data_IF_877503513889
#
_entry.id   IF_877503513889
#
_cell.length_a   1.000
_cell.length_b   1.000
_cell.length_c   1.000
_cell.angle_alpha   90.00
_cell.angle_beta   90.00
_cell.angle_gamma   90.00
#
_symmetry.space_group_name_H-M   'P 1'
#
loop_
_entity.id
_entity.type
_entity.pdbx_description
1 polymer ?
#
# COMPACT_ATOMS: atom_id res chain seq x y z
N UNK A 1 -31.81 -45.13 33.63
CA UNK A 1 -30.90 -44.51 32.25
C UNK A 1 -30.92 -43.19 32.32
N UNK A 2 -29.36 -42.38 33.08
CA UNK A 2 -29.42 -41.22 33.28
C UNK A 2 -27.90 -40.90 33.03
N UNK A 3 -27.34 -41.56 32.76
CA UNK A 3 -25.61 -41.50 33.06
C UNK A 3 -24.70 -41.42 31.77
N UNK A 4 -25.97 -41.47 30.66
CA UNK A 4 -25.20 -41.20 29.46
C UNK A 4 -25.30 -39.92 28.48
N UNK A 5 -26.09 -38.83 29.31
CA UNK A 5 -26.45 -37.32 28.55
C UNK A 5 -25.24 -36.76 29.26
N UNK A 6 -24.39 -37.08 30.44
CA UNK A 6 -22.96 -36.40 30.78
C UNK A 6 -21.85 -36.73 30.23
N UNK A 7 -21.95 -37.24 29.00
CA UNK A 7 -20.63 -37.42 28.34
C UNK A 7 -21.08 -36.94 27.08
N UNK A 8 -22.02 -36.59 26.41
CA UNK A 8 -22.29 -35.58 25.49
C UNK A 8 -22.38 -33.98 25.56
N UNK A 9 -21.89 -34.07 26.99
CA UNK A 9 -21.66 -32.25 27.03
C UNK A 9 -20.09 -32.25 25.92
N UNK A 10 -20.40 -31.26 24.77
CA UNK A 10 -19.46 -31.01 24.39
C UNK A 10 -18.85 -29.60 25.08
N UNK A 11 -18.08 -29.94 26.00
CA UNK A 11 -16.89 -28.90 26.66
C UNK A 11 -16.10 -28.90 25.74
N UNK A 12 -16.39 -27.65 24.76
CA UNK A 12 -15.77 -27.51 24.07
C UNK A 12 -14.14 -26.69 24.46
N UNK A 13 -13.08 -26.95 24.34
CA UNK A 13 -11.99 -26.93 25.45
C UNK A 13 -12.00 -24.79 25.37
N UNK A 14 -11.37 -24.38 26.14
CA UNK A 14 -11.38 -23.48 26.63
C UNK A 14 -10.44 -22.98 25.49
N UNK A 15 -9.68 -22.19 25.10
CA UNK A 15 -8.55 -21.98 24.12
C UNK A 15 -7.99 -21.37 24.68
N UNK A 16 -6.14 -21.93 25.65
CA UNK A 16 -5.61 -22.00 26.10
C UNK A 16 -5.10 -20.56 26.44
N UNK A 17 -5.53 -19.53 27.11
CA UNK A 17 -6.08 -18.25 27.54
C UNK A 17 -4.47 -17.19 27.38
N UNK A 18 -3.66 -17.80 26.84
CA UNK A 18 -2.56 -17.76 26.85
C UNK A 18 -1.86 -17.41 25.58
N UNK A 19 -2.44 -17.86 24.47
CA UNK A 19 -2.34 -18.09 23.30
C UNK A 19 -3.55 -16.91 22.78
N UNK A 20 -4.23 -16.97 22.50
CA UNK A 20 -5.57 -15.84 21.78
C UNK A 20 -5.46 -14.87 22.21
N UNK A 21 -5.50 -14.99 23.82
CA UNK A 21 -5.76 -13.32 24.89
C UNK A 21 -4.55 -12.38 24.38
N UNK A 22 -3.70 -12.94 23.42
CA UNK A 22 -2.32 -12.31 23.25
C UNK A 22 -2.01 -12.13 21.87
N UNK A 23 -2.83 -12.90 20.65
CA UNK A 23 -3.41 -12.79 19.48
C UNK A 23 -3.85 -11.22 19.01
N UNK A 24 -5.55 -10.72 20.23
CA UNK A 24 -5.96 -10.03 19.53
C UNK A 24 -5.50 -8.39 19.66
N UNK A 25 -4.46 -8.15 20.60
CA UNK A 25 -3.85 -7.18 20.48
C UNK A 25 -2.98 -6.64 19.49
N UNK A 26 -3.00 -6.78 18.51
CA UNK A 26 -2.30 -6.47 17.18
C UNK A 26 -3.27 -6.24 16.17
N UNK A 27 -4.42 -6.31 16.43
CA UNK A 27 -5.54 -6.19 15.43
C UNK A 27 -5.96 -4.87 15.55
N UNK A 28 -5.44 -3.83 16.05
CA UNK A 28 -5.66 -2.61 16.18
C UNK A 28 -4.70 -0.97 15.32
N UNK A 29 -4.17 -1.84 14.52
CA UNK A 29 -3.15 -1.04 13.62
C UNK A 29 -2.92 -1.25 12.62
N UNK A 30 -3.44 -2.51 11.61
CA UNK A 30 -3.73 -2.95 10.52
C UNK A 30 -5.27 -2.62 9.44
N UNK A 31 -5.10 -1.91 8.73
CA UNK A 31 -6.61 -2.64 7.92
C UNK A 31 -5.97 -3.54 6.75
N UNK A 32 -6.90 -4.51 6.25
CA UNK A 32 -5.84 -5.51 5.61
C UNK A 32 -5.64 -5.22 4.08
N UNK A 33 -4.47 -5.25 3.61
CA UNK A 33 -4.67 -5.58 2.49
C UNK A 33 -4.30 -6.92 2.24
N UNK A 34 -5.17 -6.94 0.98
CA UNK A 34 -5.10 -7.87 0.24
C UNK A 34 -3.55 -9.04 -0.50
N UNK A 35 -3.04 -9.66 -0.26
CA UNK A 35 -2.47 -10.65 -1.45
C UNK A 35 -1.34 -11.91 -0.50
N UNK A 36 -0.82 -12.86 -1.27
CA UNK A 36 -0.01 -13.87 -0.93
C UNK A 36 -0.94 -15.24 -0.40
N UNK A 37 -1.44 -15.81 -0.67
CA UNK A 37 -1.52 -17.48 0.28
C UNK A 37 -0.77 -17.93 -0.50
N UNK A 38 0.68 -18.42 -0.07
CA UNK A 38 1.71 -19.59 -0.66
C UNK A 38 1.65 -20.60 0.22
N UNK A 39 0.83 -21.43 -0.50
CA UNK A 39 0.60 -22.98 -0.12
C UNK A 39 2.33 -23.79 -0.62
N UNK A 40 2.62 -24.35 0.30
CA UNK A 40 3.79 -25.21 -0.44
C UNK A 40 3.09 -26.55 -0.35
N UNK A 41 2.68 -27.47 -0.45
CA UNK A 41 2.92 -29.13 -1.35
C UNK A 41 3.82 -29.50 -2.29
N UNK A 42 4.00 -30.14 -2.01
CA UNK A 42 5.03 -31.51 -2.81
C UNK A 42 4.19 -32.28 -2.89
N UNK A 43 4.24 -32.50 -4.37
CA UNK A 43 3.94 -34.04 -4.77
C UNK A 43 4.88 -34.19 -6.38
N UNK A 44 5.38 -35.32 -6.86
CA UNK A 44 6.13 -35.98 -7.87
C UNK A 44 5.46 -35.84 -9.57
N UNK A 45 6.36 -35.95 -10.02
CA UNK A 45 6.21 -36.65 -11.68
C UNK A 45 5.48 -36.45 -12.48
N UNK A 46 6.41 -35.77 -13.67
CA UNK A 46 6.07 -36.38 -15.30
C UNK A 46 5.48 -35.43 -16.12
N UNK A 47 6.31 -34.50 -16.68
CA UNK A 47 6.60 -34.57 -18.23
C UNK A 47 5.12 -34.49 -19.01
N UNK A 48 4.54 -33.40 -19.60
CA UNK A 48 3.91 -33.53 -20.93
C UNK A 48 3.46 -31.72 -21.35
N UNK A 49 3.72 -31.68 -23.00
CA UNK A 49 3.50 -30.65 -23.37
C UNK A 49 2.31 -30.67 -24.09
N UNK A 50 2.16 -29.41 -24.65
CA UNK A 50 0.84 -29.04 -25.05
C UNK A 50 -0.42 -28.84 -24.92
N UNK A 51 -1.41 -28.14 -25.48
CA UNK A 51 -1.74 -27.00 -26.55
C UNK A 51 -3.03 -26.19 -26.66
N UNK A 52 -2.91 -25.15 -27.36
CA UNK A 52 -3.69 -24.44 -27.80
C UNK A 52 -5.14 -25.08 -28.55
N UNK A 53 -6.33 -24.53 -28.40
CA UNK A 53 -7.22 -24.88 -28.98
C UNK A 53 -8.63 -24.41 -28.79
N UNK A 54 -9.25 -23.19 -29.50
CA UNK A 54 -10.69 -22.81 -29.35
C UNK A 54 -11.67 -23.76 -29.41
N UNK A 55 -12.81 -23.70 -29.08
CA UNK A 55 -14.21 -24.16 -29.64
C UNK A 55 -15.59 -23.88 -29.03
N UNK A 56 -16.60 -23.42 -30.14
CA UNK A 56 -17.90 -22.67 -30.21
C UNK A 56 -18.47 -23.31 -29.93
N UNK A 57 -19.83 -22.91 -28.86
CA UNK A 57 -21.18 -23.25 -29.72
C UNK A 57 -21.99 -24.28 -28.67
N UNK A 58 -22.70 -24.12 -27.84
CA UNK A 58 -24.26 -24.20 -28.20
C UNK A 58 -25.12 -23.74 -27.15
N UNK A 59 -26.27 -22.76 -27.88
CA UNK A 59 -27.66 -22.41 -27.18
C UNK A 59 -27.93 -23.15 -26.60
N UNK A 60 -29.14 -23.08 -25.36
CA UNK A 60 -30.38 -24.17 -24.57
C UNK A 60 -31.53 -22.89 -24.18
N UNK A 61 -32.81 -22.75 -24.44
CA UNK A 61 -33.65 -21.93 -24.68
C UNK A 61 -34.73 -22.07 -23.42
N UNK A 62 -35.66 -21.32 -22.97
CA UNK A 62 -36.68 -21.33 -21.69
C UNK A 62 -37.06 -20.00 -21.26
N UNK A 63 -37.75 -19.12 -21.37
CA UNK A 63 -39.07 -18.72 -21.39
C UNK A 63 -39.66 -18.73 -19.84
N UNK A 64 -39.91 -17.04 -19.73
CA UNK A 64 -41.53 -17.07 -19.27
C UNK A 64 -41.73 -15.35 -18.92
N UNK A 65 -42.61 -14.87 -20.03
CA UNK A 65 -43.33 -13.64 -19.56
C UNK A 65 -44.54 -14.08 -18.69
N UNK A 66 -45.15 -13.14 -17.72
CA UNK A 66 -45.78 -11.85 -17.76
C UNK A 66 -45.68 -10.60 -16.43
N UNK A 67 -46.46 -10.03 -16.57
CA UNK A 67 -47.43 -8.65 -15.83
C UNK A 67 -47.27 -7.81 -15.24
N UNK A 68 -47.34 -6.73 -16.05
CA UNK A 68 -48.48 -5.25 -15.60
C UNK A 68 -47.81 -4.48 -14.02
N UNK A 69 -47.84 -3.16 -14.17
CA UNK A 69 -48.94 -2.05 -13.91
C UNK A 69 -48.79 -0.87 -14.86
N UNK A 70 -49.94 -0.18 -14.86
CA UNK A 70 -50.22 0.80 -15.45
C UNK A 70 -49.96 2.10 -14.29
N UNK A 71 -50.53 3.26 -15.26
CA UNK A 71 -51.16 4.47 -14.32
C UNK A 71 -50.13 5.50 -14.21
N UNK A 72 -49.87 6.70 -14.28
CA UNK A 72 -50.75 7.62 -14.86
C UNK A 72 -50.18 9.43 -15.27
N UNK A 73 -50.24 10.21 -15.98
CA UNK A 73 -50.32 11.62 -15.51
C UNK A 73 -49.35 12.69 -15.15
N UNK A 74 -48.98 13.70 -15.81
CA UNK A 74 -49.25 14.95 -16.47
C UNK A 74 -48.43 15.78 -16.62
N UNK A 75 -48.08 17.34 -17.67
CA UNK A 75 -49.23 17.74 -18.60
C UNK A 75 -48.38 18.48 -19.53
N UNK A 76 -48.80 18.43 -20.79
CA UNK A 76 -49.46 19.78 -21.55
C UNK A 76 -48.58 20.71 -21.69
N UNK A 77 -48.45 21.41 -23.07
CA UNK A 77 -48.80 22.49 -23.83
C UNK A 77 -47.83 22.25 -25.09
N UNK A 78 -48.88 22.65 -26.35
CA UNK A 78 -48.24 22.54 -27.75
C UNK A 78 -47.48 23.42 -28.65
N UNK A 79 -46.89 23.42 -29.57
CA UNK A 79 -46.72 23.64 -30.77
C UNK A 79 -45.12 24.33 -30.75
N UNK A 80 -44.66 23.85 -31.97
CA UNK A 80 -44.22 24.70 -33.25
C UNK A 80 -43.72 23.85 -34.60
N UNK A 81 -43.70 23.91 -35.37
CA UNK A 81 -42.72 23.30 -36.78
C UNK A 81 -41.30 24.14 -36.53
N UNK A 82 -40.32 23.35 -37.31
CA UNK A 82 -39.08 23.73 -37.47
C UNK A 82 -38.25 22.78 -38.49
N UNK A 83 -37.59 22.58 -39.43
CA UNK A 83 -37.16 21.43 -39.89
C UNK A 83 -35.22 22.18 -39.67
N UNK A 84 -34.76 21.25 -38.94
CA UNK A 84 -33.07 21.86 -38.79
C UNK A 84 -32.10 20.45 -38.87
N UNK A 85 -31.32 20.70 -40.08
CA UNK A 85 -30.37 19.60 -40.39
C UNK A 85 -28.89 19.73 -39.44
N UNK A 86 -28.86 18.13 -38.90
CA UNK A 86 -27.54 18.03 -37.82
C UNK A 86 -26.35 18.67 -38.92
N UNK A 87 -25.67 19.15 -38.33
CA UNK A 87 -24.38 20.48 -38.85
C UNK A 87 -23.46 19.28 -38.63
N UNK A 88 -23.69 17.62 -38.60
CA UNK A 88 -22.98 16.63 -38.58
C UNK A 88 -22.15 16.55 -40.22
N UNK A 89 -23.40 16.39 -40.68
CA UNK A 89 -23.61 16.07 -42.07
C UNK A 89 -22.63 16.96 -43.23
N UNK A 90 -22.84 18.44 -43.33
CA UNK A 90 -21.62 19.11 -44.02
C UNK A 90 -20.14 19.03 -43.54
N UNK A 91 -20.10 18.65 -42.37
CA UNK A 91 -18.74 18.36 -41.50
C UNK A 91 -17.94 17.08 -42.80
N UNK A 92 -18.52 16.38 -42.79
CA UNK A 92 -18.41 14.94 -43.59
C UNK A 92 -18.76 14.88 -45.26
N UNK A 93 -19.67 16.05 -45.94
CA UNK A 93 -19.19 16.32 -47.07
C UNK A 93 -18.27 17.50 -47.22
N UNK A 94 -17.75 17.46 -46.31
CA UNK A 94 -16.21 18.75 -46.75
C UNK A 94 -15.32 18.07 -46.41
N UNK A 95 -15.23 17.28 -45.77
CA UNK A 95 -13.87 16.26 -45.16
C UNK A 95 -13.99 15.50 -46.07
N UNK A 96 -15.03 14.90 -47.24
CA UNK A 96 -14.69 13.70 -48.33
C UNK A 96 -14.09 14.24 -49.28
N UNK A 97 -14.43 16.15 -49.38
CA UNK A 97 -13.94 16.46 -50.80
C UNK A 97 -12.03 17.26 -50.63
N UNK A 98 -11.61 16.54 -49.37
CA UNK A 98 -10.21 16.73 -49.12
C UNK A 98 -9.17 15.76 -49.37
N UNK A 99 -8.60 15.93 -50.37
CA UNK A 99 -7.69 14.61 -51.28
C UNK A 99 -6.40 14.27 -49.82
N UNK A 100 -6.45 13.01 -49.78
CA UNK A 100 -5.46 13.00 -48.92
C UNK A 100 -3.93 13.29 -48.66
N UNK A 101 -3.72 13.65 -49.64
CA UNK A 101 -2.40 14.70 -49.69
C UNK A 101 -1.94 15.86 -49.42
N UNK A 102 -3.52 16.74 -49.27
CA UNK A 102 -3.85 17.61 -48.12
C UNK A 102 -3.87 17.52 -46.79
N UNK A 103 -4.37 16.49 -46.43
CA UNK A 103 -4.62 16.03 -44.96
C UNK A 103 -2.67 15.55 -44.44
N UNK A 104 -2.28 14.81 -45.48
CA UNK A 104 -0.99 14.47 -45.32
C UNK A 104 -0.10 15.58 -45.21
N UNK A 105 -0.16 16.57 -45.88
CA UNK A 105 0.55 18.19 -45.49
C UNK A 105 0.21 18.97 -44.32
N UNK A 106 -1.01 19.00 -43.86
CA UNK A 106 -1.83 19.28 -43.14
C UNK A 106 -0.88 18.60 -41.55
N UNK A 107 -0.58 17.36 -41.46
CA UNK A 107 -0.46 16.16 -40.56
C UNK A 107 1.56 16.83 -40.17
N UNK A 108 1.80 17.10 -41.43
CA UNK A 108 3.40 17.40 -41.59
C UNK A 108 3.35 18.94 -40.76
N UNK A 109 2.72 19.37 -41.13
CA UNK A 109 2.96 21.24 -40.53
C UNK A 109 2.60 21.56 -39.25
N UNK A 110 1.74 20.26 -38.92
CA UNK A 110 1.37 20.28 -37.34
C UNK A 110 2.14 19.21 -36.58
N UNK A 111 3.43 19.66 -35.96
CA UNK A 111 4.29 19.53 -35.24
C UNK A 111 3.55 18.44 -34.10
N UNK A 112 4.48 17.77 -33.57
CA UNK A 112 3.66 16.57 -32.28
C UNK A 112 2.88 17.62 -31.12
N UNK A 113 1.35 17.06 -30.78
CA UNK A 113 0.65 18.30 -29.80
C UNK A 113 1.53 17.52 -28.47
N UNK A 114 1.91 18.56 -27.73
CA UNK A 114 2.47 18.78 -26.87
C UNK A 114 1.03 18.61 -25.58
N UNK A 115 0.61 18.19 -24.95
CA UNK A 115 -0.66 17.43 -23.76
C UNK A 115 -0.36 18.66 -22.94
N UNK A 116 -0.83 19.44 -22.57
CA UNK A 116 -0.94 20.11 -21.93
C UNK A 116 -0.99 20.17 -20.38
N UNK A 117 -0.46 20.61 -19.70
CA UNK A 117 -0.25 20.18 -18.05
C UNK A 117 -0.96 21.62 -17.56
N UNK A 118 -1.69 21.62 -16.43
CA UNK A 118 -2.08 22.80 -16.00
C UNK A 118 -1.26 24.14 -15.79
N UNK A 119 -1.37 24.91 -16.01
CA UNK A 119 -0.73 26.54 -15.05
C UNK A 119 -1.94 27.66 -15.50
N UNK A 120 -1.76 28.75 -14.45
CA UNK A 120 -2.52 29.60 -14.27
C UNK A 120 -2.26 30.60 -14.71
N UNK A 121 -3.33 31.26 -14.86
CA UNK A 121 -3.30 32.76 -16.29
C UNK A 121 -2.92 33.79 -14.82
N UNK A 122 -1.77 34.64 -15.30
CA UNK A 122 -1.65 36.12 -15.45
C UNK A 122 -0.66 36.80 -16.83
N UNK A 123 -1.90 37.82 -16.70
CA UNK A 123 -1.06 38.70 -17.99
C UNK A 123 -0.22 40.04 -17.05
N UNK A 124 0.56 40.71 -17.86
CA UNK A 124 0.35 41.58 -18.22
C UNK A 124 1.50 41.87 -19.58
N UNK A 125 1.36 42.58 -20.43
CA UNK A 125 1.95 43.12 -21.49
C UNK A 125 3.27 44.17 -21.04
N UNK A 126 3.69 44.48 -22.11
CA UNK A 126 4.70 45.61 -22.50
C UNK A 126 6.42 45.55 -22.51
N UNK A 127 6.85 45.33 -23.54
CA UNK A 127 8.18 45.84 -24.28
C UNK A 127 9.55 46.20 -23.25
N UNK A 128 10.42 45.80 -24.06
CA UNK A 128 11.63 45.97 -24.43
C UNK A 128 12.80 46.85 -22.85
N UNK A 129 13.48 45.89 -22.64
CA UNK A 129 15.25 45.69 -22.99
C UNK A 129 15.61 44.04 -23.07
N UNK A 130 15.99 43.72 -24.50
CA UNK A 130 16.57 42.90 -24.61
C UNK A 130 18.18 42.90 -23.86
N UNK A 131 18.06 42.08 -22.84
CA UNK A 131 19.00 42.39 -21.93
C UNK A 131 20.24 41.20 -22.31
N UNK A 132 21.69 41.80 -22.78
CA UNK A 132 22.72 41.24 -22.98
C UNK A 132 22.55 39.59 -22.17
N UNK A 133 22.11 39.63 -20.96
CA UNK A 133 22.17 38.15 -20.39
C UNK A 133 20.93 37.41 -20.69
N UNK A 134 20.18 38.11 -21.34
CA UNK A 134 19.16 36.82 -21.89
C UNK A 134 19.56 36.00 -23.65
N UNK A 135 20.49 36.96 -24.32
CA UNK A 135 21.11 36.25 -25.20
C UNK A 135 22.33 35.66 -24.95
N UNK A 136 23.12 35.78 -23.69
CA UNK A 136 23.81 34.63 -22.97
C UNK A 136 22.84 33.38 -22.65
N UNK A 137 21.71 33.41 -22.13
CA UNK A 137 20.74 32.26 -21.41
C UNK A 137 20.34 31.47 -22.79
N UNK A 138 19.81 32.63 -23.62
CA UNK A 138 19.87 31.58 -25.10
C UNK A 138 21.00 30.69 -25.53
N UNK A 139 22.19 31.73 -25.85
CA UNK A 139 23.21 31.06 -25.91
C UNK A 139 23.85 29.94 -25.31
N UNK A 140 23.72 29.82 -23.87
CA UNK A 140 23.90 28.74 -22.99
C UNK A 140 22.92 27.35 -23.15
N UNK A 141 21.57 28.43 -23.53
CA UNK A 141 20.51 27.00 -23.65
C UNK A 141 20.59 25.90 -25.34
N UNK A 142 21.47 26.82 -26.09
CA UNK A 142 21.58 26.41 -27.67
C UNK A 142 22.98 25.45 -27.40
N UNK A 143 23.71 25.69 -26.88
CA UNK A 143 25.08 24.90 -26.43
C UNK A 143 24.75 23.45 -25.71
N UNK A 144 24.00 23.53 -24.51
CA UNK A 144 23.15 22.64 -24.00
C UNK A 144 22.70 21.75 -25.02
N UNK A 145 21.57 22.21 -25.83
CA UNK A 145 21.02 21.73 -26.93
C UNK A 145 21.74 20.93 -27.31
N UNK A 146 22.77 21.36 -28.33
CA UNK A 146 23.69 21.09 -29.25
C UNK A 146 24.62 19.96 -28.15
N UNK A 147 24.83 20.18 -27.29
CA UNK A 147 25.74 18.77 -26.28
C UNK A 147 24.43 18.14 -26.23
N UNK A 148 23.52 17.87 -25.77
CA UNK A 148 22.82 16.81 -25.56
C UNK A 148 22.55 16.27 -26.69
N UNK A 149 22.71 16.76 -27.92
CA UNK A 149 22.12 16.15 -29.56
C UNK A 149 23.21 15.72 -29.88
N UNK A 150 24.65 16.22 -29.49
CA UNK A 150 25.87 15.30 -29.72
C UNK A 150 26.08 14.34 -28.79
N UNK A 151 25.57 14.34 -27.49
CA UNK A 151 25.57 13.09 -26.68
C UNK A 151 24.32 11.96 -27.10
N UNK A 152 23.35 12.39 -27.42
CA UNK A 152 22.39 11.50 -28.35
C UNK A 152 22.77 11.30 -29.65
N UNK A 153 23.82 11.76 -30.10
CA UNK A 153 24.02 10.89 -31.93
C UNK A 153 25.06 9.82 -30.92
N UNK A 154 25.94 10.20 -30.36
CA UNK A 154 27.04 9.21 -29.85
C UNK A 154 26.31 7.90 -28.87
N UNK A 155 25.15 8.45 -28.71
CA UNK A 155 24.47 7.18 -27.80
C UNK A 155 23.54 6.18 -28.73
N UNK A 156 23.29 7.02 -30.02
CA UNK A 156 22.64 6.25 -30.98
C UNK A 156 23.67 4.97 -31.58
N UNK A 157 25.35 5.80 -31.34
CA UNK A 157 26.40 5.14 -31.69
C UNK A 157 27.05 3.90 -30.95
N UNK A 158 26.70 4.45 -29.51
CA UNK A 158 27.20 3.26 -27.92
C UNK A 158 26.14 2.49 -27.97
N UNK A 159 24.72 2.77 -28.90
CA UNK A 159 23.42 2.08 -28.56
C UNK A 159 23.64 0.74 -29.38
N UNK A 160 24.22 0.73 -30.51
CA UNK A 160 25.51 -0.10 -31.40
C UNK A 160 26.76 -0.37 -31.05
N UNK A 161 26.44 -0.53 -29.54
CA UNK A 161 27.48 -1.56 -28.91
C UNK A 161 26.55 -2.92 -29.45
N UNK A 162 27.30 -3.73 -31.01
CA UNK A 162 26.76 -4.33 -31.29
C UNK A 162 26.15 -5.39 -30.73
N UNK A 163 24.72 -5.64 -30.84
CA UNK A 163 24.00 -6.30 -29.94
C UNK A 163 24.20 -7.61 -30.87
N UNK A 164 25.01 -8.70 -30.46
CA UNK A 164 25.27 -9.85 -31.13
C UNK A 164 24.25 -10.54 -32.07
N UNK A 165 24.48 -10.43 -33.39
CA UNK A 165 23.48 -11.31 -33.97
C UNK A 165 23.27 -12.38 -33.36
N UNK A 166 22.27 -12.12 -32.54
CA UNK A 166 21.26 -13.37 -32.39
C UNK A 166 21.35 -14.56 -33.32
N UNK A 167 20.98 -15.85 -32.53
CA UNK A 167 21.04 -17.21 -33.35
C UNK A 167 19.13 -16.49 -33.83
N UNK A 168 18.81 -17.00 -35.23
CA UNK A 168 17.23 -16.51 -35.92
C UNK A 168 16.87 -17.73 -35.13
N UNK A 169 16.74 -19.10 -35.10
CA UNK A 169 16.51 -20.09 -34.11
C UNK A 169 17.41 -20.60 -33.13
N UNK A 170 17.13 -21.36 -32.01
CA UNK A 170 17.38 -22.15 -30.41
C UNK A 170 18.53 -23.03 -31.26
N UNK A 171 18.36 -23.60 -32.34
CA UNK A 171 18.70 -24.78 -32.80
C UNK A 171 20.03 -23.96 -34.28
N UNK A 172 19.84 -22.73 -34.58
CA UNK A 172 20.47 -22.85 -35.62
C UNK A 172 22.11 -22.31 -35.37
N UNK A 173 22.85 -22.25 -36.35
CA UNK A 173 24.06 -21.91 -36.39
C UNK A 173 24.21 -20.38 -35.99
N UNK A 174 25.64 -19.56 -35.30
CA UNK A 174 26.08 -18.29 -35.55
C UNK A 174 26.90 -18.30 -36.41
N UNK A 175 26.91 -17.09 -37.40
CA UNK A 175 28.05 -16.63 -38.16
C UNK A 175 28.99 -15.98 -37.01
N UNK A 176 29.89 -16.19 -37.00
CA UNK A 176 30.96 -15.05 -36.11
C UNK A 176 32.07 -14.04 -37.22
N UNK A 177 32.67 -13.21 -36.91
CA UNK A 177 33.51 -12.90 -37.80
C UNK A 177 34.98 -13.34 -37.30
N UNK A 178 35.61 -13.98 -38.39
CA UNK A 178 36.83 -14.57 -38.30
C UNK A 178 37.76 -13.20 -37.40
N UNK A 179 37.66 -12.16 -37.16
CA UNK A 179 38.40 -11.42 -36.47
C UNK A 179 38.59 -11.37 -35.14
N UNK A 180 37.73 -11.67 -35.13
CA UNK A 180 36.79 -12.04 -33.23
C UNK A 180 37.86 -13.49 -32.83
N UNK A 181 38.94 -13.00 -32.23
CA UNK A 181 40.00 -14.21 -31.71
C UNK A 181 39.06 -15.21 -30.34
N UNK A 182 39.21 -16.38 -30.48
CA UNK A 182 38.68 -17.26 -29.39
C UNK A 182 39.66 -17.23 -28.47
N UNK A 183 38.79 -17.08 -26.83
CA UNK A 183 39.93 -16.60 -26.03
C UNK A 183 40.29 -17.92 -25.46
N UNK A 184 41.46 -18.58 -25.19
CA UNK A 184 42.22 -19.86 -24.90
C UNK A 184 42.23 -20.42 -23.60
N UNK A 185 41.28 -19.60 -22.61
CA UNK A 185 41.63 -19.31 -21.23
C UNK A 185 40.13 -19.79 -20.67
N UNK A 186 39.61 -20.46 -19.97
CA UNK A 186 37.81 -20.79 -19.22
C UNK A 186 37.89 -19.91 -18.24
N UNK A 187 36.98 -19.18 -18.21
CA UNK A 187 36.58 -18.32 -17.38
C UNK A 187 35.55 -19.40 -16.74
N UNK A 188 36.03 -19.70 -15.33
CA UNK A 188 35.27 -20.53 -14.25
C UNK A 188 34.74 -19.85 -13.72
N UNK A 189 35.16 -18.49 -12.90
CA UNK A 189 34.07 -17.79 -12.25
C UNK A 189 34.48 -16.47 -12.89
N UNK A 190 33.09 -16.39 -13.56
CA UNK A 190 32.64 -14.52 -13.88
C UNK A 190 33.48 -13.76 -12.66
N UNK A 191 34.32 -12.68 -12.95
CA UNK A 191 34.71 -11.53 -12.06
C UNK A 191 33.68 -11.02 -11.87
N UNK A 192 33.42 -10.26 -10.26
CA UNK A 192 32.18 -9.28 -10.57
C UNK A 192 32.27 -7.97 -11.30
N UNK A 193 30.87 -8.16 -11.15
CA UNK A 193 30.64 -6.54 -12.32
C UNK A 193 31.76 -5.69 -11.50
N UNK A 194 32.84 -4.98 -12.58
CA UNK A 194 33.58 -3.50 -11.42
C UNK A 194 32.65 -2.84 -11.00
N UNK A 195 32.89 -2.27 -9.84
CA UNK A 195 31.88 -1.21 -8.91
C UNK A 195 31.53 0.03 -9.73
N UNK A 196 30.35 0.41 -10.52
CA UNK A 196 30.58 1.52 -11.25
C UNK A 196 30.91 2.71 -10.21
N UNK A 197 31.82 3.56 -10.70
CA UNK A 197 32.13 4.74 -10.06
C UNK A 197 30.78 5.71 -9.90
N UNK A 198 30.05 5.24 -8.85
CA UNK A 198 29.08 6.37 -8.26
C UNK A 198 29.39 7.41 -7.32
N UNK A 199 28.42 8.26 -7.26
CA UNK A 199 28.59 9.56 -6.49
C UNK A 199 28.20 8.69 -4.88
N UNK A 200 29.45 9.16 -3.84
CA UNK A 200 29.55 8.44 -2.85
C UNK A 200 27.95 8.76 -1.60
N UNK A 201 27.48 9.99 -2.00
CA UNK A 201 25.80 10.19 -1.41
C UNK A 201 25.01 8.57 -1.60
N UNK A 202 25.23 8.54 -2.78
CA UNK A 202 24.81 7.23 -3.20
C UNK A 202 25.37 6.00 -3.28
N UNK A 203 26.23 5.88 -3.05
CA UNK A 203 26.97 4.43 -3.26
C UNK A 203 26.74 3.54 -1.89
N UNK A 204 25.59 2.28 -2.34
CA UNK A 204 25.70 1.15 -1.70
C UNK A 204 26.48 0.85 -0.48
N UNK A 205 27.56 1.09 -0.56
CA UNK A 205 28.48 0.37 0.64
C UNK A 205 28.60 1.73 1.85
N UNK A 206 28.70 3.10 1.18
CA UNK A 206 28.10 4.15 2.18
C UNK A 206 27.22 4.46 2.71
N UNK A 207 26.23 4.06 2.08
CA UNK A 207 24.33 4.02 2.21
C UNK A 207 24.46 2.69 2.68
N UNK A 208 25.20 1.74 2.71
CA UNK A 208 24.70 0.34 3.33
C UNK A 208 25.16 0.62 4.92
N UNK A 209 25.10 1.36 5.29
CA UNK A 209 25.83 1.89 6.62
C UNK A 209 23.95 2.70 7.11
N UNK A 210 23.79 3.49 6.67
CA UNK A 210 22.53 4.19 6.67
C UNK A 210 21.31 4.43 5.61
N UNK A 211 21.56 3.33 4.60
CA UNK A 211 20.69 3.54 3.09
C UNK A 211 20.36 2.57 2.21
N UNK A 212 19.53 1.78 2.99
CA UNK A 212 18.89 0.83 2.23
C UNK A 212 17.60 -0.01 3.34
N UNK A 213 17.36 0.86 4.26
CA UNK A 213 16.69 -0.05 5.46
C UNK A 213 17.06 -1.34 5.99
N UNK A 214 18.31 -1.08 5.85
CA UNK A 214 19.47 -2.54 6.27
C UNK A 214 19.62 -2.21 8.09
N UNK A 215 19.44 -0.79 8.49
CA UNK A 215 20.01 -0.75 9.76
C UNK A 215 19.19 0.43 10.42
N UNK A 216 17.62 0.29 10.37
CA UNK A 216 17.22 0.86 11.26
C UNK A 216 17.32 1.47 12.56
N UNK A 217 18.44 0.82 13.62
CA UNK A 217 18.35 0.84 14.73
C UNK A 217 19.87 2.12 14.62
N UNK A 218 20.63 1.94 13.78
CA UNK A 218 21.61 2.78 13.33
C UNK A 218 21.10 4.30 12.87
N UNK A 219 19.93 4.61 11.81
CA UNK A 219 19.09 5.62 11.85
C UNK A 219 18.58 5.77 13.14
N UNK A 220 18.19 5.37 13.92
CA UNK A 220 17.58 5.60 15.33
C UNK A 220 18.16 6.46 15.99
N UNK A 221 19.52 5.82 16.15
CA UNK A 221 20.40 6.41 16.82
C UNK A 221 21.05 7.53 16.31
N UNK A 222 21.36 7.68 14.99
CA UNK A 222 22.37 8.92 14.18
C UNK A 222 21.04 9.90 14.48
N UNK A 223 19.61 9.78 14.30
CA UNK A 223 18.62 10.87 14.05
C UNK A 223 17.63 10.85 15.73
N UNK A 224 18.63 10.71 16.89
CA UNK A 224 18.14 10.28 18.03
C UNK A 224 17.13 12.01 18.71
N UNK A 225 18.00 12.90 17.78
CA UNK A 225 17.73 14.22 18.55
C UNK A 225 15.88 14.18 17.48
N UNK A 226 15.35 13.89 16.52
CA UNK A 226 14.20 13.92 16.12
C UNK A 226 12.68 13.70 17.19
N UNK A 227 13.68 12.94 18.13
CA UNK A 227 12.44 12.45 19.14
C UNK A 227 12.34 13.81 20.15
N UNK A 228 12.84 14.46 20.76
CA UNK A 228 12.99 15.74 21.33
C UNK A 228 11.92 16.99 20.53
N UNK A 229 12.64 16.84 19.03
CA UNK A 229 11.51 17.63 17.87
C UNK A 229 10.45 17.53 18.01
N UNK A 230 10.07 16.09 17.68
CA UNK A 230 8.61 15.67 18.11
C UNK A 230 7.68 15.80 19.19
N UNK A 231 8.64 15.93 20.70
CA UNK A 231 7.97 16.06 21.51
C UNK A 231 7.95 17.48 21.53
N UNK A 232 8.50 18.75 21.36
CA UNK A 232 8.10 20.01 21.66
C UNK A 232 7.47 20.31 20.21
N UNK A 233 7.31 19.74 19.21
CA UNK A 233 6.25 19.61 18.29
C UNK A 233 4.39 19.35 18.95
N UNK A 234 4.43 18.45 19.57
CA UNK A 234 3.19 18.29 20.22
C UNK A 234 2.69 18.75 21.26
N UNK A 235 3.59 19.51 21.90
CA UNK A 235 3.72 20.88 23.05
C UNK A 235 3.20 21.87 22.30
N UNK A 236 3.99 22.19 20.86
CA UNK A 236 2.98 23.39 20.51
C UNK A 236 1.76 23.46 19.84
N UNK A 237 1.40 21.74 19.46
CA UNK A 237 0.31 21.26 18.80
C UNK A 237 -0.66 21.76 20.18
N UNK A 238 -0.49 21.16 21.28
CA UNK A 238 -1.50 21.56 22.50
C UNK A 238 -1.60 23.05 22.51
N UNK A 239 -0.64 23.98 22.42
CA UNK A 239 -0.79 25.21 22.71
C UNK A 239 -1.24 25.80 21.59
N UNK A 240 -1.69 25.47 20.66
CA UNK A 240 -2.50 25.86 19.64
C UNK A 240 -4.16 25.60 19.35
N UNK A 241 -4.03 24.48 20.19
CA UNK A 241 -5.35 23.79 20.02
C UNK A 241 -6.32 24.37 21.72
N UNK A 242 -5.34 25.11 22.45
CA UNK A 242 -5.72 25.67 23.39
C UNK A 242 -5.96 27.28 23.13
N UNK A 243 -5.21 27.98 22.55
CA UNK A 243 -5.68 29.17 22.31
C UNK A 243 -6.17 29.52 20.90
N UNK A 244 -6.94 28.36 20.00
CA UNK A 244 -7.83 28.70 18.57
C UNK A 244 -9.19 28.54 19.29
N UNK A 245 -10.22 28.99 18.82
CA UNK A 245 -11.83 29.73 19.03
C UNK A 245 -12.19 28.58 18.01
N UNK A 246 -12.01 28.58 16.59
CA UNK A 246 -12.69 28.28 15.55
C UNK A 246 -12.74 26.65 16.03
N UNK A 247 -14.15 26.05 15.92
CA UNK A 247 -14.32 24.57 15.92
C UNK A 247 -13.73 23.41 14.99
N UNK A 248 -13.45 23.74 14.05
CA UNK A 248 -13.26 23.02 12.93
C UNK A 248 -11.38 23.02 13.21
N UNK A 249 -10.99 23.97 13.43
CA UNK A 249 -9.23 24.33 13.33
C UNK A 249 -9.13 23.27 14.50
N UNK A 250 -10.08 23.62 16.08
CA UNK A 250 -9.52 22.60 17.33
C UNK A 250 -9.66 21.06 16.84
N UNK A 251 -10.42 20.71 16.14
CA UNK A 251 -11.20 19.28 15.58
C UNK A 251 -9.64 18.95 14.79
N UNK A 252 -9.43 19.29 13.55
CA UNK A 252 -8.13 18.95 12.68
C UNK A 252 -6.79 19.07 14.00
N UNK A 253 -6.32 20.17 14.89
CA UNK A 253 -5.49 20.26 15.80
C UNK A 253 -5.66 18.73 16.78
N UNK A 254 -6.79 18.70 17.13
CA UNK A 254 -7.09 17.25 17.75
C UNK A 254 -6.84 15.90 17.20
N UNK A 255 -7.03 16.03 16.15
CA UNK A 255 -6.63 14.99 15.04
C UNK A 255 -5.16 14.78 14.86
N UNK A 256 -4.37 16.04 14.46
CA UNK A 256 -3.13 15.85 14.47
C UNK A 256 -2.56 15.50 16.17
N UNK A 257 -2.75 15.98 16.92
CA UNK A 257 -2.36 15.69 18.34
C UNK A 257 -2.82 14.05 18.34
N UNK A 258 -3.74 13.67 18.12
CA UNK A 258 -4.05 11.89 18.21
C UNK A 258 -3.19 11.06 17.09
N UNK A 259 -2.96 11.04 16.00
CA UNK A 259 -2.07 10.95 15.52
C UNK A 259 -0.56 11.07 15.23
N UNK A 260 0.02 12.19 16.11
CA UNK A 260 1.07 12.08 16.41
C UNK A 260 1.37 11.61 17.85
N UNK A 261 0.78 11.44 18.82
CA UNK A 261 0.80 10.77 20.09
C UNK A 261 0.72 8.91 19.70
N UNK A 262 -0.26 8.70 18.87
CA UNK A 262 -0.19 7.40 18.39
C UNK A 262 1.00 6.71 17.95
N UNK A 263 1.54 7.87 16.59
CA UNK A 263 3.11 7.20 15.83
C UNK A 263 4.20 7.46 17.22
N UNK A 264 3.91 7.98 18.49
CA UNK A 264 4.62 8.58 19.28
C UNK A 264 4.76 6.94 20.28
N UNK A 265 3.69 6.42 20.48
CA UNK A 265 3.56 5.68 21.37
C UNK A 265 3.57 4.06 20.80
N UNK A 266 3.48 4.29 19.56
CA UNK A 266 3.92 2.85 18.48
C UNK A 266 5.53 2.44 18.12
N UNK A 267 6.53 3.90 18.51
CA UNK A 267 7.76 4.15 18.29
C UNK A 267 8.28 3.19 19.86
N UNK A 268 7.40 3.69 20.52
CA UNK A 268 8.27 3.64 22.29
C UNK A 268 8.29 2.24 22.30
N UNK A 269 6.73 1.76 22.12
CA UNK A 269 6.60 -0.15 22.13
C UNK A 269 7.80 -0.65 21.50
N UNK A 270 8.02 -0.27 20.19
CA UNK A 270 9.09 -0.89 19.13
C UNK A 270 10.13 -0.88 19.85
N UNK A 271 10.64 0.14 20.59
CA UNK A 271 11.77 0.26 21.09
C UNK A 271 11.69 -0.83 22.87
N UNK A 272 10.33 -1.04 23.43
CA UNK A 272 10.77 -1.85 24.41
C UNK A 272 11.03 -3.20 23.70
N UNK A 273 9.90 -3.91 22.44
CA UNK A 273 10.16 -4.97 22.29
C UNK A 273 11.66 -5.29 21.57
N UNK A 274 12.46 -4.21 21.44
CA UNK A 274 13.97 -4.36 20.99
C UNK A 274 14.95 -4.27 22.15
N UNK A 275 14.25 -3.34 23.43
CA UNK A 275 14.66 -3.68 24.75
C UNK A 275 14.71 -4.94 25.42
N UNK A 276 13.79 -5.87 25.19
CA UNK A 276 13.39 -7.09 25.56
C UNK A 276 14.50 -8.27 24.79
N UNK A 277 14.18 -8.23 23.53
CA UNK A 277 15.32 -8.83 22.60
C UNK A 277 16.89 -8.93 22.98
N UNK A 278 17.09 -7.69 23.49
CA UNK A 278 18.56 -7.23 23.13
C UNK A 278 18.69 -7.72 24.64
N UNK A 279 17.61 -7.33 25.98
CA UNK A 279 18.29 -7.79 27.29
C UNK A 279 18.71 -9.61 27.16
N UNK A 280 17.30 -10.10 26.67
CA UNK A 280 17.28 -11.71 26.28
C UNK A 280 18.99 -12.44 25.58
N UNK A 281 19.11 -11.69 24.53
CA UNK A 281 20.22 -11.56 23.67
C UNK A 281 21.94 -11.73 24.79
N UNK A 282 21.52 -10.58 25.30
CA UNK A 282 22.74 -10.27 26.49
C UNK A 282 22.69 -11.49 27.71
N UNK A 283 21.44 -11.94 28.01
CA UNK A 283 21.60 -13.12 28.88
C UNK A 283 21.91 -14.56 28.72
N UNK A 284 21.67 -15.18 26.88
CA UNK A 284 22.04 -15.92 26.06
C UNK A 284 23.42 -16.20 26.20
N UNK A 285 24.06 -14.80 25.51
CA UNK A 285 25.58 -14.65 25.21
C UNK A 285 26.32 -14.99 26.93
N UNK A 286 25.51 -14.45 27.96
CA UNK A 286 26.18 -14.46 29.31
C UNK A 286 26.53 -16.31 29.40
N UNK A 287 25.46 -16.98 29.70
CA UNK A 287 24.89 -18.49 29.56
C UNK A 287 25.83 -18.67 28.99
N UNK A 288 25.96 -18.88 27.44
CA UNK A 288 27.31 -19.25 26.64
C UNK A 288 28.66 -19.22 27.09
N UNK A 289 29.08 -17.63 27.32
CA UNK A 289 30.09 -17.63 28.02
C UNK A 289 30.43 -18.46 29.31
N UNK A 290 29.57 -18.03 30.07
CA UNK A 290 29.89 -18.96 31.40
C UNK A 290 29.94 -20.63 31.19
N UNK A 291 29.36 -21.08 29.95
CA UNK A 291 29.31 -22.62 29.57
C UNK A 291 28.32 -23.07 30.05
N UNK A 292 27.32 -22.31 30.70
CA UNK A 292 25.92 -23.16 31.26
C UNK A 292 24.93 -23.81 30.26
N UNK A 293 25.25 -22.56 29.23
CA UNK A 293 24.29 -23.34 28.02
C UNK A 293 25.23 -23.63 26.74
N UNK A 294 24.85 -24.24 26.01
CA UNK A 294 25.81 -24.90 24.89
C UNK A 294 25.20 -23.92 23.54
N UNK A 295 24.18 -23.88 23.00
CA UNK A 295 23.33 -23.70 22.39
C UNK A 295 22.42 -21.80 22.39
N UNK A 296 22.51 -21.21 21.82
CA UNK A 296 21.91 -19.48 21.85
C UNK A 296 20.51 -19.92 21.30
N UNK A 297 19.40 -20.23 22.97
CA UNK A 297 18.21 -19.72 22.45
C UNK A 297 17.54 -18.52 22.05
N UNK A 298 16.27 -18.36 21.51
CA UNK A 298 15.62 -17.07 20.95
C UNK A 298 14.07 -17.41 21.61
N UNK A 299 13.36 -15.67 21.75
CA UNK A 299 12.58 -16.15 22.18
C UNK A 299 11.13 -16.38 21.09
N UNK A 300 10.71 -16.61 21.43
CA UNK A 300 8.65 -16.94 20.68
C UNK A 300 8.58 -15.89 20.22
N UNK A 301 7.87 -15.71 19.39
CA UNK A 301 7.03 -14.27 19.20
C UNK A 301 5.56 -14.53 20.16
N UNK A 302 5.17 -15.27 21.13
CA UNK A 302 4.63 -15.32 21.65
C UNK A 302 5.13 -15.01 23.11
N UNK A 303 6.37 -15.42 23.82
CA UNK A 303 7.27 -15.15 24.72
C UNK A 303 7.87 -13.57 24.72
N UNK A 304 7.81 -13.50 23.82
CA UNK A 304 8.60 -12.18 23.25
C UNK A 304 7.40 -10.72 23.80
N UNK A 305 6.14 -10.82 23.19
CA UNK A 305 4.96 -10.55 23.39
C UNK A 305 4.27 -10.26 25.23
N UNK A 306 4.57 -11.47 26.03
CA UNK A 306 4.23 -11.62 27.12
C UNK A 306 5.42 -10.78 28.13
N UNK A 307 6.70 -11.22 27.87
CA UNK A 307 7.70 -10.17 28.44
C UNK A 307 7.16 -8.92 28.17
N UNK A 308 7.28 -7.97 26.75
CA UNK A 308 6.85 -7.17 26.63
C UNK A 308 6.00 -6.02 27.19
N UNK A 309 4.62 -7.09 27.59
CA UNK A 309 3.55 -6.94 28.63
C UNK A 309 4.10 -6.83 29.66
N UNK A 310 4.78 -7.84 30.28
CA UNK A 310 5.16 -7.40 31.50
C UNK A 310 6.06 -6.25 32.38
N UNK A 311 7.04 -5.62 30.92
CA UNK A 311 7.89 -4.69 31.19
C UNK A 311 6.86 -3.30 31.20
N UNK A 312 6.01 -3.35 30.39
CA UNK A 312 4.97 -2.34 29.84
C UNK A 312 4.46 -1.96 31.17
N UNK A 313 3.49 -3.37 31.94
CA UNK A 313 2.97 -3.10 33.23
C UNK A 313 3.92 -2.80 34.20
N UNK A 314 5.14 -3.16 34.44
CA UNK A 314 6.18 -2.39 35.50
C UNK A 314 6.65 -1.18 35.03
N UNK A 315 6.49 -0.50 33.86
CA UNK A 315 7.06 0.61 33.59
C UNK A 315 5.98 1.71 34.19
N UNK A 316 4.75 1.14 34.19
CA UNK A 316 3.30 1.94 34.42
C UNK A 316 3.23 2.41 35.92
N UNK A 317 2.24 3.60 35.89
CA UNK A 317 2.21 3.68 37.38
C UNK A 317 1.15 3.37 37.89
N UNK A 318 1.29 2.78 39.26
CA UNK A 318 0.27 1.62 39.35
C UNK A 318 -1.56 1.99 39.56
N UNK A 319 -2.03 3.20 39.55
CA UNK A 319 -3.06 3.50 39.38
C UNK A 319 -3.60 3.39 38.04
N UNK A 320 -2.18 3.85 36.90
CA UNK A 320 -2.89 3.08 35.09
C UNK A 320 -2.63 1.93 35.08
N UNK A 321 -1.98 1.15 35.62
CA UNK A 321 -2.19 -0.58 35.60
C UNK A 321 -2.97 -0.77 36.66
N UNK A 322 -3.90 -0.14 37.37
CA UNK A 322 -4.95 -0.65 37.98
C UNK A 322 -5.91 -0.27 36.89
N UNK A 323 -6.32 0.79 36.33
CA UNK A 323 -7.04 1.03 35.21
C UNK A 323 -7.09 0.06 33.83
N UNK A 324 -5.68 -0.53 33.49
CA UNK A 324 -5.36 -1.15 32.14
C UNK A 324 -6.02 -2.51 32.68
N UNK A 325 -5.74 -3.18 34.02
CA UNK A 325 -6.34 -4.33 33.95
C UNK A 325 -8.09 -4.57 34.40
N UNK A 326 -8.39 -3.24 34.59
CA UNK A 326 -9.82 -3.28 35.22
C UNK A 326 -10.79 -3.34 33.51
N UNK A 327 -9.99 -2.32 32.57
CA UNK A 327 -11.11 -2.34 31.33
C UNK A 327 -10.19 -3.60 30.39
N UNK A 328 -9.30 -4.34 31.03
CA UNK A 328 -8.96 -5.46 30.57
C UNK A 328 -10.36 -6.88 31.20
N UNK A 329 -10.08 -6.41 32.04
CA UNK A 329 -11.43 -7.65 33.11
C UNK A 329 -12.58 -7.43 32.25
N UNK A 330 -13.27 -6.40 32.10
CA UNK A 330 -14.66 -5.73 31.72
C UNK A 330 -14.38 -5.71 30.02
N UNK A 331 -13.89 -5.61 29.07
CA UNK A 331 -13.06 -6.74 28.01
C UNK A 331 -13.63 -8.27 28.00
N UNK A 332 -12.58 -8.68 29.04
CA UNK A 332 -12.86 -9.71 28.86
C UNK A 332 -14.55 -10.67 29.66
N UNK A 333 -15.00 -10.31 30.71
CA UNK A 333 -15.90 -10.28 31.00
C UNK A 333 -17.35 -10.21 29.42
N UNK A 334 -17.00 -8.80 29.23
CA UNK A 334 -18.06 -8.91 27.96
C UNK A 334 -17.72 -9.89 26.73
N UNK A 335 -16.59 -10.71 26.60
CA UNK A 335 -16.30 -11.53 25.55
C UNK A 335 -17.18 -12.60 25.99
N UNK A 336 -16.58 -13.06 27.09
CA UNK A 336 -17.09 -13.96 28.06
C UNK A 336 -19.21 -13.99 27.92
N UNK A 337 -19.43 -13.01 27.90
CA UNK A 337 -21.00 -12.58 27.85
C UNK A 337 -21.51 -12.54 26.52
N UNK A 338 -20.69 -12.30 25.55
CA UNK A 338 -20.84 -12.89 23.65
C UNK A 338 -20.82 -13.75 23.67
N UNK A 339 -20.16 -14.81 23.69
CA UNK A 339 -19.68 -16.75 23.59
C UNK A 339 -20.50 -17.25 24.69
N UNK A 340 -21.22 -16.98 25.68
CA UNK A 340 -22.14 -17.20 26.00
C UNK A 340 -23.72 -17.64 25.07
N UNK A 341 -24.15 -18.87 25.03
CA UNK A 341 -25.33 -19.06 24.08
C UNK A 341 -26.58 -17.61 24.74
N UNK A 342 -27.08 -17.72 23.54
CA UNK A 342 -28.00 -16.09 23.47
C UNK A 342 -29.43 -16.45 24.98
N UNK A 343 -29.49 -17.44 25.21
CA UNK A 343 -30.76 -17.85 26.55
C UNK A 343 -30.13 -17.45 27.46
N UNK A 344 -28.44 -17.76 27.84
CA UNK A 344 -27.54 -17.41 28.95
C UNK A 344 -27.12 -15.97 29.35
N UNK A 345 -27.68 -15.11 27.69
CA UNK A 345 -26.96 -14.09 28.14
C UNK A 345 -27.82 -12.73 28.35
N UNK A 346 -29.13 -13.29 29.30
CA UNK A 346 -30.46 -12.79 29.80
C UNK A 346 -31.07 -11.98 28.80
N UNK A 347 -31.41 -12.45 27.23
CA UNK A 347 -32.31 -12.52 26.50
C UNK A 347 -33.97 -12.67 26.74
N UNK A 348 -33.74 -13.67 27.11
CA UNK A 348 -35.22 -14.42 27.55
C UNK A 348 -35.50 -13.52 28.71
N UNK A 349 -35.54 -12.59 29.33
CA UNK A 349 -35.95 -11.77 30.64
C UNK A 349 -36.85 -10.76 30.15
N UNK A 350 -36.75 -10.14 28.79
CA UNK A 350 -37.16 -9.11 28.52
C UNK A 350 -37.74 -8.96 27.34
N UNK A 351 -39.27 -10.12 27.56
CA UNK A 351 -40.00 -10.59 26.25
C UNK A 351 -40.94 -11.59 26.27
N UNK A 352 -41.76 -11.53 27.48
CA UNK A 352 -42.65 -12.54 27.67
C UNK A 352 -43.39 -12.53 26.17
N UNK A 353 -43.66 -13.01 24.98
CA UNK A 353 -44.26 -12.89 24.32
C UNK A 353 -43.55 -13.74 22.65
N UNK A 354 -44.30 -15.08 22.54
CA UNK A 354 -43.39 -15.41 21.62
C UNK A 354 -43.95 -14.90 20.01
N UNK A 355 -42.59 -14.69 19.82
CA UNK A 355 -42.26 -14.56 18.27
C UNK A 355 -40.89 -14.04 17.88
N UNK A 356 -39.94 -14.68 17.02
CA UNK A 356 -38.37 -14.92 17.08
C UNK A 356 -38.70 -13.55 15.95
N UNK A 357 -37.66 -12.46 16.38
CA UNK A 357 -37.84 -11.27 15.58
C UNK A 357 -36.98 -11.61 14.28
N UNK A 358 -38.35 -11.35 13.49
CA UNK A 358 -38.00 -11.61 11.87
C UNK A 358 -37.12 -11.16 11.31
N UNK A 359 -36.05 -11.43 10.67
CA UNK A 359 -34.80 -11.28 9.93
C UNK A 359 -34.79 -9.82 8.79
N UNK A 360 -35.76 -8.66 8.98
CA UNK A 360 -36.19 -7.63 8.36
C UNK A 360 -34.48 -6.59 8.46
N UNK A 361 -34.05 -6.30 7.26
CA UNK A 361 -33.17 -5.45 6.66
C UNK A 361 -33.27 -3.99 7.07
N UNK A 362 -32.33 -2.99 7.20
CA UNK A 362 -32.26 -1.89 6.50
C UNK A 362 -33.19 -0.96 7.41
N UNK A 363 -32.71 -0.50 8.53
CA UNK A 363 -32.76 0.76 8.92
C UNK A 363 -32.08 1.64 9.98
N UNK A 364 -31.64 3.00 9.11
CA UNK A 364 -30.65 3.83 10.07
C UNK A 364 -31.92 4.45 11.07
N UNK A 365 -30.96 4.23 12.44
CA UNK A 365 -31.89 4.69 13.23
C UNK A 365 -30.89 6.26 13.10
N UNK A 366 -31.98 7.17 12.83
CA UNK A 366 -31.21 8.16 13.25
C UNK A 366 -31.42 9.01 14.75
N UNK A 367 -30.53 9.09 15.43
CA UNK A 367 -29.89 9.70 16.46
C UNK A 367 -30.16 11.20 16.63
N UNK A 368 -31.34 11.36 17.66
CA UNK A 368 -31.85 12.91 17.56
C UNK A 368 -31.11 13.38 18.55
N UNK A 369 -30.46 14.04 18.27
CA UNK A 369 -29.57 15.36 19.24
C UNK A 369 -30.16 16.02 19.69
N UNK A 370 -30.50 16.15 21.33
CA UNK A 370 -30.98 17.09 21.77
C UNK A 370 -29.99 18.57 22.12
N UNK A 371 -30.78 19.48 22.08
CA UNK A 371 -29.95 20.75 21.73
C UNK A 371 -30.37 21.05 23.48
#
# INVERSE_FOLDING_TARGET
MAITDMLNRRVRARPDDEDDVYSEQSDMGEEPSQDEAAEEEDSDAADAQSGDSQDEGSEDAGSDSDEDSNDNASAFSEEDEEEDSDPNDDIQASLSNISFGALAKAQASMGPKRTKSKATKSVPETTSTASPLDDIRAQIRAARDQKREAAAALAKDSSSKEKKAARASKHAPMVQSSKYAVGRKRVIVEPPATAKARDPRFDAAVMGHSGKGLNAKASEKNYAFLEDYRASELRDLKRQMAQTKNPEAKEALKRQIRSATDQQKARENRKREEAVIAEHKKKEKEAIRDGKKSTPYYLKKSDLKKQVMQKKYEEMGSRDRAKALERRRKKIASKERKDMPMERRGWEGMGGGDEPPARGGGGGGKRRRLE
#
